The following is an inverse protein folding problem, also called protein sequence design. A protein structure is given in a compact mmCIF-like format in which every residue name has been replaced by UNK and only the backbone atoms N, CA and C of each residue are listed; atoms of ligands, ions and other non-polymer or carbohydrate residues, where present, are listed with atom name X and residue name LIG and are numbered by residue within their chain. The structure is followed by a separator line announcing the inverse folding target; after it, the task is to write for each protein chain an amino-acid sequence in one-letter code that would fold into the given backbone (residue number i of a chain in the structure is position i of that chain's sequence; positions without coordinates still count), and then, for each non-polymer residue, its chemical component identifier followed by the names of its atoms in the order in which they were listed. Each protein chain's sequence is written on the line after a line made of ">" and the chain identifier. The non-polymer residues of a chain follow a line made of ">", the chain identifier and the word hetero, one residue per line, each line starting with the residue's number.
data_IF_423278835207
#
_entry.id   IF_423278835207
#
_cell.length_a   1.000
_cell.length_b   1.000
_cell.length_c   1.000
_cell.angle_alpha   90.00
_cell.angle_beta   90.00
_cell.angle_gamma   90.00
#
_symmetry.space_group_name_H-M   'P 1'
#
loop_
_entity.id
_entity.type
_entity.pdbx_description
1 polymer ?
#
# COMPACT_ATOMS: atom_id res chain seq x y z
N UNK A 1 -26.86 2.38 1.14
CA UNK A 1 -26.95 3.70 1.83
C UNK A 1 -28.88 4.11 1.73
N UNK A 2 -29.45 4.62 2.64
CA UNK A 2 -30.96 4.89 2.23
C UNK A 2 -31.09 6.06 3.00
N UNK A 3 -30.42 7.19 2.94
CA UNK A 3 -31.13 8.75 3.46
C UNK A 3 -31.14 9.56 2.23
N UNK A 4 -32.31 10.52 2.51
CA UNK A 4 -32.81 11.20 1.97
C UNK A 4 -31.47 11.88 0.96
N UNK A 5 -31.08 12.26 -0.56
CA UNK A 5 -30.34 12.11 -1.47
C UNK A 5 -30.85 14.37 -1.75
N UNK A 6 -30.47 14.95 -0.33
CA UNK A 6 -30.73 16.18 -0.38
C UNK A 6 -29.69 17.37 -1.09
N UNK A 7 -29.77 17.17 -2.10
CA UNK A 7 -28.89 18.34 -2.79
C UNK A 7 -28.36 19.55 -2.20
N UNK A 8 -27.31 20.15 -1.73
CA UNK A 8 -27.31 21.38 -1.23
C UNK A 8 -26.44 22.46 -2.14
N UNK A 9 -26.31 22.16 -3.40
CA UNK A 9 -25.10 23.07 -4.51
C UNK A 9 -25.83 22.57 -5.83
N UNK A 10 -26.38 24.44 -6.55
CA UNK A 10 -26.86 24.09 -8.22
C UNK A 10 -26.57 23.53 -9.27
N UNK A 11 -24.60 23.65 -8.82
CA UNK A 11 -23.94 22.35 -10.30
C UNK A 11 -22.89 22.02 -8.74
N UNK A 12 -22.14 21.56 -9.92
CA UNK A 12 -20.97 21.24 -9.32
C UNK A 12 -19.84 20.88 -11.00
N UNK A 13 -18.65 21.75 -10.62
CA UNK A 13 -17.39 21.55 -11.45
C UNK A 13 -16.23 20.82 -11.80
N UNK A 14 -16.19 19.54 -12.06
CA UNK A 14 -15.00 18.99 -12.26
C UNK A 14 -13.71 19.61 -13.24
N UNK A 15 -13.04 20.54 -12.49
CA UNK A 15 -11.98 21.22 -13.39
C UNK A 15 -10.56 20.07 -13.25
N UNK A 16 -9.94 20.16 -14.41
CA UNK A 16 -8.90 18.73 -14.19
C UNK A 16 -7.24 20.02 -14.27
N UNK A 17 -7.16 20.05 -13.07
CA UNK A 17 -5.37 21.32 -12.86
C UNK A 17 -4.71 20.29 -12.19
N UNK A 18 -4.30 19.78 -13.66
CA UNK A 18 -2.92 18.66 -13.16
C UNK A 18 -2.10 19.55 -12.30
N UNK A 19 -1.77 20.58 -12.68
CA UNK A 19 0.04 20.98 -11.99
C UNK A 19 -0.79 21.83 -10.44
N UNK A 20 0.00 20.86 -9.41
CA UNK A 20 -0.50 21.55 -8.28
C UNK A 20 -0.47 23.27 -7.91
N UNK A 21 0.70 23.55 -8.06
CA UNK A 21 0.81 25.04 -8.11
C UNK A 21 -0.60 26.18 -8.39
N UNK A 22 -0.77 25.66 -9.94
CA UNK A 22 -1.93 26.22 -10.72
C UNK A 22 -3.20 25.86 -9.79
N UNK A 23 -3.38 24.65 -9.31
CA UNK A 23 -4.57 24.54 -8.46
C UNK A 23 -4.55 25.44 -7.70
N UNK A 24 -3.48 25.39 -6.50
CA UNK A 24 -3.13 26.31 -5.19
C UNK A 24 -3.35 28.36 -5.42
N UNK A 25 -3.03 28.04 -6.95
CA UNK A 25 -3.04 29.54 -7.18
C UNK A 25 -4.84 30.11 -7.43
N UNK A 26 -5.21 29.15 -8.26
CA UNK A 26 -6.61 28.90 -8.20
C UNK A 26 -7.71 29.05 -7.06
N UNK A 27 -6.89 28.20 -6.56
CA UNK A 27 -8.08 28.21 -4.66
C UNK A 27 -7.60 29.67 -4.38
N UNK A 28 -6.15 30.10 -3.91
CA UNK A 28 -5.82 31.43 -4.05
C UNK A 28 -7.30 32.97 -4.09
N UNK A 29 -6.93 32.59 -5.55
CA UNK A 29 -7.64 33.71 -6.51
C UNK A 29 -9.35 33.41 -6.27
N UNK A 30 -9.95 32.36 -5.48
CA UNK A 30 -11.42 32.22 -5.93
C UNK A 30 -11.80 31.85 -6.87
N UNK A 31 -10.96 31.26 -7.62
CA UNK A 31 -11.41 30.72 -9.22
C UNK A 31 -11.65 29.03 -9.17
N UNK A 32 -11.32 28.37 -7.85
CA UNK A 32 -11.75 27.22 -7.51
C UNK A 32 -12.18 27.26 -5.73
N UNK A 33 -13.38 26.53 -5.36
CA UNK A 33 -13.92 26.34 -4.39
C UNK A 33 -13.13 25.55 -3.35
N UNK A 34 -12.60 24.41 -4.31
CA UNK A 34 -11.93 22.75 -3.51
C UNK A 34 -10.88 22.05 -4.25
N UNK A 35 -10.20 21.51 -3.54
CA UNK A 35 -8.87 20.78 -3.71
C UNK A 35 -9.06 19.61 -2.88
N UNK A 36 -9.21 18.47 -3.81
CA UNK A 36 -9.29 17.26 -3.02
C UNK A 36 -7.90 16.50 -1.96
N UNK A 37 -6.98 16.79 -2.90
CA UNK A 37 -5.59 16.70 -2.35
C UNK A 37 -4.75 17.55 -2.77
N UNK A 38 -4.57 18.17 -1.68
CA UNK A 38 -3.26 19.80 -2.02
C UNK A 38 -1.72 18.40 -1.61
N UNK A 39 -0.83 19.23 -2.25
CA UNK A 39 0.51 18.55 -1.97
C UNK A 39 1.38 18.61 -0.84
N UNK A 40 1.99 17.81 -0.26
CA UNK A 40 2.28 17.98 1.43
C UNK A 40 3.25 18.80 1.73
N UNK A 41 3.80 19.58 0.52
CA UNK A 41 4.74 20.83 0.68
C UNK A 41 4.02 21.76 0.74
N UNK A 42 2.68 22.34 0.19
CA UNK A 42 1.84 23.19 -0.21
C UNK A 42 0.90 22.79 1.76
N UNK A 43 0.78 22.33 2.10
CA UNK A 43 -0.03 21.78 3.55
C UNK A 43 0.23 22.98 4.65
N UNK A 44 0.88 23.30 5.04
CA UNK A 44 1.38 24.17 5.43
C UNK A 44 1.38 25.66 5.05
N UNK A 45 1.45 26.08 4.06
CA UNK A 45 0.87 27.57 3.26
C UNK A 45 -0.22 27.69 3.42
N UNK A 46 -0.83 26.38 3.10
CA UNK A 46 -2.41 26.88 3.03
C UNK A 46 -3.15 26.94 4.35
N UNK A 47 -2.80 26.30 5.20
CA UNK A 47 -2.72 26.25 6.55
C UNK A 47 -2.27 27.80 7.29
N UNK A 48 -1.61 28.27 6.93
CA UNK A 48 -0.96 29.86 7.18
C UNK A 48 -2.05 30.89 6.17
N UNK A 49 -2.75 30.55 5.66
CA UNK A 49 -3.66 31.74 4.82
C UNK A 49 -5.18 31.30 5.95
N UNK A 50 -5.38 32.51 6.03
CA UNK A 50 -6.77 32.78 6.80
C UNK A 50 -7.87 32.52 6.10
N UNK A 51 -8.42 32.59 4.99
CA UNK A 51 -9.33 32.14 4.11
C UNK A 51 -9.54 31.37 3.72
N UNK A 52 -8.83 30.13 3.82
CA UNK A 52 -8.75 28.65 3.69
C UNK A 52 -8.66 28.01 4.87
N UNK A 53 -9.01 26.36 4.41
CA UNK A 53 -8.78 25.65 5.37
C UNK A 53 -8.81 24.39 5.42
N UNK A 54 -7.72 23.91 5.48
CA UNK A 54 -7.45 22.64 5.55
C UNK A 54 -8.71 21.44 6.09
N UNK A 55 -8.85 20.13 5.79
CA UNK A 55 -9.66 19.84 6.53
C UNK A 55 -9.28 18.44 6.24
N UNK A 56 -9.64 16.78 7.56
CA UNK A 56 -8.83 15.56 6.80
C UNK A 56 -10.73 15.52 6.42
N UNK A 57 -11.27 15.06 5.47
CA UNK A 57 -12.42 14.39 5.33
C UNK A 57 -13.15 12.84 6.24
N UNK A 58 -11.60 12.09 5.17
CA UNK A 58 -11.64 11.13 5.34
C UNK A 58 -10.56 9.98 6.93
N UNK A 59 -11.54 10.72 7.99
CA UNK A 59 -10.94 9.88 9.26
C UNK A 59 -9.90 9.07 9.15
N UNK A 60 -10.88 7.91 8.59
CA UNK A 60 -9.60 6.32 8.50
C UNK A 60 -8.83 6.01 7.50
N UNK A 61 -9.26 7.22 6.48
CA UNK A 61 -7.84 7.17 5.57
C UNK A 61 -7.66 5.62 4.92
N UNK A 62 -6.66 6.04 4.08
CA UNK A 62 -6.10 4.80 3.69
C UNK A 62 -4.58 4.08 3.80
N UNK A 63 -4.34 2.94 3.75
CA UNK A 63 -3.15 1.75 4.11
C UNK A 63 -2.21 1.87 3.07
N UNK A 64 -1.32 2.12 2.81
CA UNK A 64 -0.35 1.89 1.76
C UNK A 64 -0.02 0.62 2.06
N UNK A 65 0.17 -0.05 0.88
CA UNK A 65 1.10 -1.02 0.91
C UNK A 65 2.08 -1.57 -0.54
N UNK A 66 2.78 -2.46 0.08
CA UNK A 66 3.78 -2.74 -1.04
C UNK A 66 3.29 -4.00 -1.61
N UNK A 67 2.72 -4.38 -2.86
CA UNK A 67 2.30 -5.67 -3.61
C UNK A 67 3.58 -6.29 -4.26
N UNK A 68 3.94 -7.91 -3.62
CA UNK A 68 5.28 -8.22 -4.51
C UNK A 68 4.00 -9.60 -5.10
N UNK A 69 4.85 -9.42 -6.53
CA UNK A 69 4.58 -10.78 -7.17
C UNK A 69 4.61 -12.10 -7.08
N UNK A 70 4.43 -13.12 -6.50
CA UNK A 70 4.92 -14.54 -6.22
C UNK A 70 5.19 -15.15 -7.79
N UNK A 71 4.57 -14.83 -8.55
CA UNK A 71 5.47 -15.71 -9.39
C UNK A 71 6.50 -15.52 -10.34
N UNK A 72 7.15 -14.28 -9.96
CA UNK A 72 8.51 -14.18 -10.24
C UNK A 72 9.62 -14.06 -9.18
N UNK A 73 10.43 -14.78 -9.82
CA UNK A 73 12.02 -14.33 -9.00
C UNK A 73 12.49 -13.09 -8.54
N UNK A 74 12.87 -12.56 -7.48
CA UNK A 74 12.93 -14.01 -6.49
C UNK A 74 11.93 -14.28 -5.39
N UNK A 75 10.79 -13.50 -5.68
CA UNK A 75 9.55 -13.61 -4.29
C UNK A 75 8.87 -14.80 -4.87
N UNK A 76 9.03 -15.55 -5.42
CA UNK A 76 8.69 -16.78 -5.19
C UNK A 76 9.08 -17.80 -4.45
N UNK A 77 10.61 -17.48 -3.98
CA UNK A 77 10.92 -17.85 -2.61
C UNK A 77 10.67 -16.85 -1.41
N UNK A 78 10.08 -17.44 -0.42
CA UNK A 78 9.35 -16.60 0.62
C UNK A 78 10.70 -16.17 1.30
N UNK A 79 12.00 -16.21 1.29
CA UNK A 79 13.13 -15.81 1.99
C UNK A 79 13.37 -14.36 1.13
N UNK A 80 13.31 -14.14 0.17
CA UNK A 80 12.87 -12.90 -0.36
C UNK A 80 11.86 -12.36 -0.36
N UNK A 81 10.55 -12.42 0.31
CA UNK A 81 9.39 -11.85 0.55
C UNK A 81 9.97 -11.38 1.80
N UNK A 82 10.50 -12.25 3.07
CA UNK A 82 10.62 -12.05 4.50
C UNK A 82 11.65 -10.63 4.21
N UNK A 83 12.58 -11.18 3.26
CA UNK A 83 13.71 -9.83 3.06
C UNK A 83 13.19 -8.66 2.66
N UNK A 84 11.95 -8.40 1.93
CA UNK A 84 11.17 -6.93 1.93
C UNK A 84 10.51 -6.42 3.12
N UNK A 85 9.96 -7.26 4.39
CA UNK A 85 9.70 -7.16 5.12
C UNK A 85 10.49 -6.57 6.38
N UNK A 86 12.07 -6.48 6.23
CA UNK A 86 13.13 -6.20 7.09
C UNK A 86 14.07 -5.04 6.03
N UNK A 87 13.48 -5.21 5.02
CA UNK A 87 14.20 -3.85 4.25
C UNK A 87 13.56 -2.95 4.23
N UNK A 88 11.55 -2.32 4.48
CA UNK A 88 11.39 -1.20 4.34
C UNK A 88 11.07 -1.07 5.95
N UNK A 89 11.70 0.11 5.72
CA UNK A 89 11.33 1.07 7.18
C UNK A 89 9.95 1.44 6.92
N UNK A 90 9.21 1.56 7.52
CA UNK A 90 7.83 2.18 7.59
C UNK A 90 7.51 3.30 7.76
N UNK A 91 8.30 3.90 8.69
CA UNK A 91 8.24 4.89 9.36
C UNK A 91 9.03 6.15 8.49
N UNK A 92 10.02 5.66 7.54
CA UNK A 92 10.77 6.52 7.35
C UNK A 92 10.35 6.53 5.33
N UNK A 93 9.39 5.47 5.00
CA UNK A 93 8.38 5.54 4.35
C UNK A 93 7.58 6.77 4.17
N UNK A 94 6.77 6.75 5.49
CA UNK A 94 5.30 7.26 5.92
C UNK A 94 5.94 8.47 6.10
N UNK A 95 7.00 9.23 6.43
CA UNK A 95 7.89 10.37 6.44
C UNK A 95 7.88 11.29 5.14
N UNK A 96 8.23 10.07 4.32
CA UNK A 96 8.00 10.97 2.90
C UNK A 96 6.51 10.68 2.09
N UNK A 97 5.83 9.79 2.52
CA UNK A 97 4.58 9.58 1.19
C UNK A 97 3.35 10.48 1.87
N UNK A 98 3.56 10.93 3.62
CA UNK A 98 2.54 11.74 3.89
C UNK A 98 3.66 12.34 5.61
N UNK A 99 3.98 13.19 5.53
CA UNK A 99 5.17 13.66 6.49
C UNK A 99 4.10 14.21 8.12
N UNK A 100 2.58 14.71 8.00
CA UNK A 100 2.00 15.33 8.75
C UNK A 100 1.06 14.38 9.12
N UNK A 101 0.51 13.14 7.97
CA UNK A 101 -0.47 13.23 8.28
C UNK A 101 -0.38 10.83 8.19
N UNK A 102 0.63 10.33 7.74
CA UNK A 102 0.93 9.32 8.09
C UNK A 102 1.41 9.08 9.26
N UNK A 103 1.10 7.08 9.37
CA UNK A 103 1.44 6.53 10.28
C UNK A 103 1.90 5.12 10.00
N UNK A 104 2.81 4.17 10.65
CA UNK A 104 2.65 2.73 10.55
C UNK A 104 2.07 1.93 10.73
N UNK A 105 1.58 1.15 10.14
CA UNK A 105 0.42 0.06 10.05
C UNK A 105 1.16 -1.12 9.73
N UNK A 106 1.67 -2.25 10.68
CA UNK A 106 1.29 -3.41 10.74
C UNK A 106 0.59 -4.75 10.43
N UNK A 107 -0.62 -3.91 11.30
CA UNK A 107 -1.56 -5.06 11.10
C UNK A 107 -2.39 -4.75 9.32
N UNK A 108 -2.64 -6.22 8.64
CA UNK A 108 -3.34 -6.40 8.06
C UNK A 108 -4.60 -6.11 7.82
N UNK A 109 -5.33 -5.75 9.18
CA UNK A 109 -6.69 -5.06 9.34
C UNK A 109 -6.64 -3.66 8.70
N UNK A 110 -5.50 -3.31 9.00
CA UNK A 110 -6.28 -1.12 8.80
C UNK A 110 -4.99 -0.85 10.88
N UNK A 111 -4.95 0.23 10.48
CA UNK A 111 -4.65 0.86 11.64
C UNK A 111 -6.02 0.97 12.60
N UNK A 112 -7.15 1.45 12.13
CA UNK A 112 -8.01 1.88 12.76
C UNK A 112 -9.42 0.85 13.38
N UNK A 113 -9.41 -0.50 13.13
CA UNK A 113 -10.39 -1.46 12.27
C UNK A 113 -10.35 -2.11 14.24
N UNK A 114 -11.49 -2.81 14.50
CA UNK A 114 -11.81 -3.64 15.45
C UNK A 114 -10.89 -4.58 15.74
N UNK A 115 -10.35 -4.93 14.26
CA UNK A 115 -9.49 -6.39 14.11
C UNK A 115 -8.16 -6.20 14.15
N UNK A 116 -7.41 -4.86 13.70
CA UNK A 116 -6.23 -4.67 14.42
C UNK A 116 -5.38 -4.80 16.02
N UNK A 117 -4.59 -5.46 14.73
CA UNK A 117 -3.54 -6.64 15.88
C UNK A 117 -2.23 -6.36 15.88
N UNK A 118 -1.32 -6.88 16.65
CA UNK A 118 0.25 -6.28 16.54
C UNK A 118 0.89 -8.19 17.08
N UNK A 119 -0.02 -8.99 16.14
CA UNK A 119 0.66 -10.68 15.84
C UNK A 119 1.43 -10.77 14.74
N UNK A 120 2.60 -11.61 15.37
CA UNK A 120 3.97 -11.58 14.21
C UNK A 120 4.48 -10.00 14.07
N UNK A 121 4.31 -8.72 14.10
CA UNK A 121 5.26 -8.06 13.72
C UNK A 121 6.55 -7.46 13.87
N UNK A 122 7.26 -8.40 14.61
CA UNK A 122 8.59 -8.40 15.36
C UNK A 122 9.53 -7.41 13.96
N UNK A 123 9.32 -7.76 13.20
CA UNK A 123 10.21 -7.70 11.75
C UNK A 123 10.01 -5.75 11.75
N UNK A 124 9.32 -5.46 12.10
CA UNK A 124 8.99 -4.01 11.42
C UNK A 124 9.84 -3.07 13.31
N UNK A 125 9.98 -3.74 14.32
CA UNK A 125 10.18 -2.84 15.86
C UNK A 125 11.55 -2.09 15.62
N UNK A 126 12.52 -2.12 14.76
CA UNK A 126 13.19 -1.41 14.40
C UNK A 126 14.25 -0.24 13.32
N UNK A 127 12.70 -0.17 12.57
CA UNK A 127 12.85 0.54 11.46
C UNK A 127 13.45 0.42 10.60
N UNK A 128 12.84 -0.99 10.08
CA UNK A 128 13.72 -1.85 9.04
C UNK A 128 15.72 -2.71 9.64
N UNK A 129 16.14 -3.09 8.58
CA UNK A 129 16.78 -4.18 9.09
C UNK A 129 17.58 -4.35 7.32
N UNK A 130 18.15 -3.42 6.92
CA UNK A 130 18.68 -3.75 5.59
C UNK A 130 19.64 -5.36 5.26
N UNK A 131 20.78 -5.34 6.53
CA UNK A 131 21.52 -6.67 6.48
C UNK A 131 21.16 -7.71 7.08
N UNK A 132 19.77 -7.64 7.56
CA UNK A 132 19.22 -8.84 7.57
C UNK A 132 18.25 -8.99 6.13
N UNK A 133 17.85 -8.28 5.42
CA UNK A 133 17.32 -8.17 4.38
C UNK A 133 18.28 -8.69 3.40
N UNK A 134 19.28 -8.44 2.94
CA UNK A 134 20.37 -8.81 2.59
C UNK A 134 21.06 -10.26 2.36
N UNK A 135 20.87 -10.88 4.05
CA UNK A 135 20.63 -11.97 4.21
C UNK A 135 20.42 -12.76 3.73
N UNK A 136 18.75 -12.03 3.87
CA UNK A 136 17.39 -12.92 3.17
C UNK A 136 17.57 -13.05 1.80
N UNK A 137 17.96 -12.03 0.83
CA UNK A 137 17.85 -12.44 -0.64
C UNK A 137 19.01 -13.49 -0.99
N UNK A 138 20.23 -13.27 -0.03
CA UNK A 138 20.94 -14.13 -0.26
C UNK A 138 20.44 -15.66 -0.27
N UNK A 139 20.16 -16.07 1.26
CA UNK A 139 19.21 -17.31 1.66
C UNK A 139 18.30 -17.45 0.40
N UNK A 140 17.51 -16.97 0.01
CA UNK A 140 16.89 -17.15 -1.33
C UNK A 140 17.36 -17.27 -2.05
N UNK A 141 18.93 -17.38 -2.35
CA UNK A 141 19.49 -17.61 -3.95
C UNK A 141 19.46 -16.25 -4.65
N UNK A 142 19.03 -15.21 -4.45
CA UNK A 142 19.28 -14.34 -5.55
C UNK A 142 20.61 -14.05 -6.02
N UNK A 143 20.55 -14.05 -7.39
CA UNK A 143 21.75 -14.22 -8.31
C UNK A 143 21.73 -13.00 -9.01
N UNK A 144 21.30 -11.98 -9.40
CA UNK A 144 21.33 -10.77 -9.72
C UNK A 144 19.90 -10.89 -10.81
N UNK A 145 19.10 -11.20 -10.47
CA UNK A 145 17.67 -11.07 -11.31
C UNK A 145 17.11 -9.93 -11.01
N UNK A 146 16.66 -9.58 -12.79
CA UNK A 146 16.06 -8.20 -12.38
C UNK A 146 14.87 -7.99 -12.03
N UNK A 147 15.07 -7.14 -10.81
CA UNK A 147 13.44 -6.47 -10.63
C UNK A 147 12.63 -5.63 -11.11
N UNK A 148 11.69 -5.47 -11.17
CA UNK A 148 10.85 -4.30 -11.90
C UNK A 148 9.86 -3.87 -11.04
N UNK A 149 9.53 -2.41 -10.45
CA UNK A 149 9.10 -1.63 -9.62
C UNK A 149 7.76 -0.76 -10.29
N UNK A 150 6.65 -1.38 -10.67
CA UNK A 150 6.01 -0.27 -11.39
C UNK A 150 5.65 0.88 -11.13
N UNK A 151 6.14 2.34 -11.35
CA UNK A 151 5.93 3.44 -10.73
C UNK A 151 4.86 4.38 -11.37
N UNK A 152 3.69 4.45 -10.42
CA UNK A 152 3.10 5.58 -10.99
C UNK A 152 3.43 7.13 -10.87
N UNK A 153 3.55 7.59 -12.07
CA UNK A 153 4.43 9.10 -12.02
C UNK A 153 3.56 10.17 -11.65
N UNK A 154 1.79 9.66 -11.84
CA UNK A 154 0.62 10.76 -12.08
C UNK A 154 0.59 10.31 -10.54
N UNK A 155 0.68 9.52 -9.67
CA UNK A 155 0.47 9.23 -8.17
C UNK A 155 1.36 9.34 -7.08
N UNK A 156 1.60 11.09 -6.50
CA UNK A 156 2.76 11.18 -5.93
C UNK A 156 2.79 9.97 -4.94
N UNK A 157 2.31 9.62 -3.94
CA UNK A 157 2.78 8.74 -3.06
C UNK A 157 3.34 7.28 -3.47
N UNK A 158 2.97 6.71 -4.67
CA UNK A 158 3.18 5.44 -5.78
C UNK A 158 4.59 6.38 -6.21
N UNK A 159 4.44 7.51 -6.56
CA UNK A 159 6.18 7.77 -7.55
C UNK A 159 7.05 8.31 -6.30
N UNK A 160 6.79 8.73 -5.03
CA UNK A 160 8.09 8.88 -3.97
C UNK A 160 8.39 7.97 -3.58
N UNK A 161 7.70 6.95 -3.13
CA UNK A 161 7.38 5.57 -2.66
C UNK A 161 8.51 4.67 -3.37
N UNK A 162 8.24 4.40 -4.75
CA UNK A 162 8.70 3.54 -6.14
C UNK A 162 10.28 3.98 -5.93
N UNK A 163 10.86 5.37 -5.84
CA UNK A 163 11.90 5.64 -6.04
C UNK A 163 12.70 5.50 -4.47
N UNK A 164 11.95 5.74 -3.22
CA UNK A 164 12.68 5.75 -2.02
C UNK A 164 13.25 3.83 -2.35
N UNK A 165 12.02 2.88 -2.59
CA UNK A 165 12.47 1.49 -2.48
C UNK A 165 13.24 1.35 -3.48
N UNK A 166 13.45 1.62 -4.40
CA UNK A 166 14.57 1.46 -5.12
C UNK A 166 15.89 2.16 -4.76
N UNK A 167 16.26 2.91 -4.23
CA UNK A 167 16.87 3.44 -3.76
C UNK A 167 17.64 2.63 -2.16
N UNK A 168 16.58 1.93 -1.87
CA UNK A 168 16.69 1.29 -0.59
C UNK A 168 17.55 -0.33 -1.23
N UNK A 169 16.55 -0.69 -2.46
CA UNK A 169 16.97 -1.77 -2.92
C UNK A 169 18.68 -1.80 -3.54
N UNK A 170 18.36 -0.75 -4.22
CA UNK A 170 20.19 -1.24 -4.71
C UNK A 170 21.28 -0.65 -3.67
N UNK A 171 21.12 0.23 -2.82
CA UNK A 171 21.76 -0.11 -1.63
C UNK A 171 22.34 -1.14 -1.04
N UNK A 172 21.52 -2.14 -1.01
CA UNK A 172 21.60 -3.74 -0.60
C UNK A 172 22.35 -4.75 -1.62
N UNK A 173 22.29 -3.78 -2.81
CA UNK A 173 22.99 -4.74 -3.73
C UNK A 173 22.06 -5.33 -5.18
N UNK A 174 20.48 -5.10 -4.74
CA UNK A 174 19.68 -5.75 -5.97
C UNK A 174 19.87 -5.00 -7.29
N UNK A 175 19.57 -5.98 -7.92
CA UNK A 175 19.14 -5.57 -9.66
C UNK A 175 17.78 -4.79 -9.66
N UNK A 176 17.13 -3.54 -9.37
CA UNK A 176 16.17 -2.53 -9.78
C UNK A 176 16.38 -1.69 -10.59
N UNK A 177 15.19 -2.30 -11.94
CA UNK A 177 14.44 -1.00 -12.33
C UNK A 177 12.88 -0.11 -12.32
N UNK A 178 13.05 0.94 -12.41
CA UNK A 178 11.89 1.15 -12.28
C UNK A 178 11.06 1.59 -14.10
N UNK A 179 9.83 1.06 -13.64
CA UNK A 179 9.08 1.21 -14.71
C UNK A 179 7.64 2.65 -14.49
N UNK A 180 8.22 3.71 -15.20
CA UNK A 180 7.28 5.06 -15.41
C UNK A 180 6.16 4.69 -15.75
N UNK A 181 5.07 4.85 -15.28
CA UNK A 181 3.50 5.10 -16.18
C UNK A 181 2.51 6.13 -15.65
N UNK A 182 1.69 6.44 -16.23
CA UNK A 182 0.96 7.09 -15.36
C UNK A 182 0.09 5.41 -14.48
N UNK A 183 -1.23 6.26 -13.63
CA UNK A 183 -1.83 4.44 -12.71
C UNK A 183 -2.22 3.99 -13.93
N UNK A 184 -3.66 4.14 -15.14
CA UNK A 184 -3.69 3.32 -16.29
C UNK A 184 -2.47 2.40 -16.97
N UNK A 185 -1.62 2.48 -17.05
CA UNK A 185 -0.56 1.94 -17.46
C UNK A 185 0.13 1.00 -16.80
N UNK A 186 0.09 1.05 -15.43
CA UNK A 186 0.34 0.65 -14.31
C UNK A 186 -0.86 -0.56 -13.75
N UNK A 187 -2.10 0.01 -14.03
CA UNK A 187 -3.24 -0.95 -13.75
C UNK A 187 -3.29 -2.11 -15.07
N UNK A 188 -2.83 -1.55 -16.34
CA UNK A 188 -2.83 -2.84 -16.98
C UNK A 188 -1.77 -3.50 -17.17
N UNK A 189 -0.75 -3.35 -16.66
CA UNK A 189 0.42 -3.93 -16.78
C UNK A 189 0.24 -4.53 -15.18
N UNK A 190 0.38 -4.36 -14.47
CA UNK A 190 -0.15 -5.35 -12.84
C UNK A 190 -1.30 -6.71 -13.68
N UNK A 191 -1.70 -6.55 -14.31
CA UNK A 191 -2.59 -7.96 -14.49
C UNK A 191 -1.71 -9.17 -15.18
N UNK A 192 -0.60 -8.37 -16.10
CA UNK A 192 0.08 -9.31 -16.65
C UNK A 192 0.98 -10.72 -15.57
N UNK A 193 0.91 -11.89 -15.95
CA UNK A 193 1.48 -12.76 -15.36
C UNK A 193 2.99 -13.45 -16.21
N UNK A 194 3.45 -12.55 -16.67
CA UNK A 194 4.47 -13.01 -18.19
C UNK A 194 5.85 -12.80 -17.27
N UNK A 195 6.86 -12.93 -17.13
CA UNK A 195 7.97 -12.67 -16.75
C UNK A 195 8.42 -11.31 -17.32
N UNK A 196 9.23 -10.77 -16.14
CA UNK A 196 9.62 -9.40 -16.19
C UNK A 196 10.45 -9.34 -17.54
N UNK A 197 11.25 -10.40 -17.70
CA UNK A 197 11.67 -10.16 -19.35
C UNK A 197 10.71 -10.05 -20.75
N UNK A 198 9.69 -10.31 -20.27
CA UNK A 198 8.01 -10.47 -20.97
C UNK A 198 7.17 -9.47 -20.90
N UNK A 199 7.68 -7.88 -20.05
CA UNK A 199 6.79 -6.94 -20.02
C UNK A 199 6.64 -7.25 -18.67
N UNK A 200 6.13 -8.58 -17.85
CA UNK A 200 5.97 -8.85 -16.45
C UNK A 200 6.47 -8.04 -15.57
N UNK A 201 6.09 -8.22 -14.27
CA UNK A 201 6.66 -6.90 -13.25
C UNK A 201 6.64 -7.80 -11.59
N UNK A 202 7.70 -7.16 -11.00
CA UNK A 202 8.23 -7.64 -9.73
C UNK A 202 7.21 -6.94 -8.53
N UNK A 203 7.04 -5.96 -8.27
CA UNK A 203 6.40 -5.11 -6.95
C UNK A 203 5.60 -3.65 -7.45
N UNK A 204 4.77 -3.29 -7.15
CA UNK A 204 4.19 -2.20 -7.08
C UNK A 204 3.37 -1.18 -6.26
N UNK A 205 3.51 -0.11 -5.42
CA UNK A 205 2.96 0.20 -4.47
C UNK A 205 1.39 1.01 -5.11
N UNK A 206 0.85 0.62 -3.56
CA UNK A 206 -0.70 0.98 -3.62
C UNK A 206 -1.53 1.31 -2.55
N UNK A 207 -2.46 1.70 -2.40
CA UNK A 207 -3.60 2.09 -1.49
C UNK A 207 -4.49 1.16 -1.77
N UNK A 208 -5.02 0.99 -0.05
CA UNK A 208 -6.89 0.24 0.11
C UNK A 208 -7.43 1.25 1.28
N UNK A 209 -8.67 1.19 0.96
CA UNK A 209 -9.30 2.25 2.07
C UNK A 209 -9.50 1.31 3.34
N UNK A 210 -8.82 1.78 4.47
CA UNK A 210 -7.96 1.24 5.55
C UNK A 210 -9.71 0.82 6.41
N UNK A 211 -10.94 1.22 6.45
CA UNK A 211 -12.08 0.54 6.72
C UNK A 211 -12.22 -0.52 6.12
N UNK A 212 -12.32 -0.51 4.49
CA UNK A 212 -12.38 -2.20 3.95
C UNK A 212 -11.33 -3.50 4.49
N UNK A 213 -10.13 -3.32 5.28
CA UNK A 213 -9.51 -4.47 5.62
C UNK A 213 -9.87 -4.74 7.07
N UNK A 214 -11.51 -4.16 7.47
CA UNK A 214 -12.49 -4.69 8.66
C UNK A 214 -13.19 -5.67 7.78
N UNK A 215 -12.80 -6.54 6.49
CA UNK A 215 -13.63 -7.15 6.15
C UNK A 215 -12.89 -7.77 4.94
N UNK A 216 -12.16 -9.31 5.92
CA UNK A 216 -11.86 -10.15 4.98
C UNK A 216 -11.88 -10.82 3.63
N UNK A 217 -13.17 -11.21 3.71
CA UNK A 217 -14.04 -11.86 2.94
C UNK A 217 -14.24 -11.43 1.94
N UNK A 218 -14.14 -9.17 1.50
CA UNK A 218 -14.70 -9.14 0.30
C UNK A 218 -13.36 -7.92 -0.11
N UNK A 219 -12.43 -7.63 0.40
CA UNK A 219 -11.04 -7.22 0.37
C UNK A 219 -10.00 -8.10 -0.04
N UNK A 220 -10.06 -7.47 -2.02
CA UNK A 220 -8.91 -8.39 -2.78
C UNK A 220 -7.72 -8.60 -2.11
N UNK A 221 -7.27 -7.38 -1.63
CA UNK A 221 -6.10 -7.62 -0.85
C UNK A 221 -5.57 -8.25 0.26
N UNK A 222 -6.55 -9.17 0.44
CA UNK A 222 -6.47 -10.58 2.08
C UNK A 222 -7.10 -11.56 1.30
N UNK A 223 -6.74 -11.76 -0.09
CA UNK A 223 -6.87 -12.91 -0.85
C UNK A 223 -5.34 -13.85 -0.96
N UNK A 224 -5.46 -14.96 -0.57
CA UNK A 224 -4.30 -16.40 -0.75
C UNK A 224 -4.99 -16.86 -1.64
N UNK A 225 -5.69 -17.09 -2.01
CA UNK A 225 -6.21 -18.42 -3.58
C UNK A 225 -5.50 -18.82 -4.27
N UNK A 226 -4.28 -17.78 -4.30
CA UNK A 226 -2.77 -18.69 -5.81
C UNK A 226 -4.17 -17.80 -7.15
N UNK A 227 -4.27 -18.24 -8.09
CA UNK A 227 -4.31 -17.71 -9.40
C UNK A 227 -5.73 -16.50 -9.14
N UNK A 228 -6.49 -17.30 -8.59
CA UNK A 228 -7.99 -16.13 -8.02
C UNK A 228 -7.35 -14.94 -7.66
N UNK A 229 -6.38 -14.94 -7.01
CA UNK A 229 -6.51 -13.98 -5.86
C UNK A 229 -5.69 -12.53 -6.42
N UNK A 230 -6.05 -11.61 -5.91
CA UNK A 230 -5.47 -10.46 -6.32
C UNK A 230 -4.29 -9.91 -6.79
N UNK A 231 -3.76 -9.20 -7.86
CA UNK A 231 -2.59 -9.18 -8.31
C UNK A 231 -1.67 -9.59 -7.56
N UNK A 232 -0.41 -9.94 -7.99
CA UNK A 232 0.56 -11.05 -7.23
C UNK A 232 0.23 -12.56 -6.38
N UNK A 233 -1.05 -12.71 -6.87
CA UNK A 233 -1.15 -13.93 -6.58
C UNK A 233 -0.85 -15.25 -5.70
N UNK A 234 -0.95 -14.29 -4.09
CA UNK A 234 -0.12 -15.13 -3.34
C UNK A 234 -1.04 -16.21 -2.85
N UNK A 235 -0.49 -17.64 -2.40
CA UNK A 235 -0.79 -18.55 -1.53
C UNK A 235 -1.03 -19.60 -0.77
N UNK A 236 -1.85 -19.12 0.01
CA UNK A 236 -1.88 -20.12 1.64
C UNK A 236 -3.20 -21.02 2.00
N UNK A 237 -3.07 -21.81 1.62
CA UNK A 237 -4.50 -22.68 2.02
C UNK A 237 -4.78 -22.82 3.14
N UNK A 238 -4.02 -22.54 4.50
CA UNK A 238 -4.14 -22.22 6.43
C UNK A 238 -4.63 -21.32 6.34
N UNK A 239 -4.21 -20.23 5.85
CA UNK A 239 -4.79 -18.75 5.81
C UNK A 239 -6.06 -18.87 5.52
N UNK A 240 -6.50 -19.43 3.94
CA UNK A 240 -7.84 -19.40 3.52
C UNK A 240 -8.72 -20.26 4.45
N UNK A 241 -8.32 -20.98 4.99
CA UNK A 241 -9.18 -21.82 5.64
C UNK A 241 -9.39 -21.45 6.66
N UNK A 242 -8.42 -20.24 7.22
CA UNK A 242 -8.69 -19.35 8.41
C UNK A 242 -9.94 -18.25 8.00
N UNK A 243 -9.60 -17.81 6.63
CA UNK A 243 -10.57 -16.61 6.59
C UNK A 243 -11.83 -17.23 6.32
N UNK A 244 -12.30 -18.55 5.65
CA UNK A 244 -13.67 -18.68 5.65
C UNK A 244 -14.06 -18.85 6.71
N UNK A 245 -13.75 -19.22 7.68
CA UNK A 245 -14.26 -19.09 8.89
C UNK A 245 -14.94 -17.92 9.47
N UNK A 246 -14.41 -17.09 9.46
CA UNK A 246 -14.74 -15.64 9.20
C UNK A 246 -16.30 -14.89 9.55
N UNK A 247 -17.12 -15.75 8.27
CA UNK A 247 -18.62 -15.94 8.08
C UNK A 247 -19.00 -16.50 9.10
N UNK A 248 -18.69 -17.61 10.03
CA UNK A 248 -19.53 -18.13 11.19
C UNK A 248 -18.85 -18.13 12.43
N UNK A 249 -18.23 -16.80 12.88
CA UNK A 249 -17.49 -16.35 13.66
C UNK A 249 -19.04 -15.57 14.42
N UNK A 250 -19.18 -15.78 15.88
CA UNK A 250 -20.59 -15.00 16.45
C UNK A 250 -20.40 -13.91 17.08
N UNK A 251 -19.31 -14.45 18.15
CA UNK A 251 -19.03 -13.10 18.66
C UNK A 251 -17.73 -12.26 18.41
N UNK A 252 -17.27 -10.79 18.70
CA UNK A 252 -16.63 -10.01 18.77
C UNK A 252 -15.02 -10.57 19.11
N UNK A 253 -15.10 -10.76 20.43
CA UNK A 253 -13.87 -11.39 20.52
C UNK A 253 -13.30 -12.50 20.16
N UNK A 254 -14.49 -14.06 19.55
CA UNK A 254 -13.84 -14.77 18.95
C UNK A 254 -13.19 -13.87 17.20
N UNK A 255 -13.91 -13.05 16.87
CA UNK A 255 -13.05 -12.61 15.51
C UNK A 255 -12.33 -11.72 15.79
N UNK A 256 -11.91 -11.12 16.79
CA UNK A 256 -10.31 -10.79 17.21
C UNK A 256 -9.09 -11.83 17.69
N UNK A 257 -9.95 -12.79 18.06
CA UNK A 257 -9.26 -14.20 17.96
C UNK A 257 -8.64 -14.88 16.51
N UNK A 258 -9.65 -14.90 15.97
CA UNK A 258 -9.27 -15.07 14.34
C UNK A 258 -8.95 -14.19 14.13
N UNK A 259 -8.66 -13.04 13.85
CA UNK A 259 -8.03 -12.07 12.98
C UNK A 259 -6.47 -12.16 13.87
N UNK A 260 -6.34 -12.24 15.16
CA UNK A 260 -4.62 -12.37 15.21
C UNK A 260 -4.12 -14.35 15.03
N UNK A 261 -4.44 -15.29 14.55
CA UNK A 261 -4.34 -15.89 13.96
C UNK A 261 -4.05 -16.14 12.51
N UNK A 262 -5.21 -15.53 11.81
CA UNK A 262 -4.82 -14.59 10.43
C UNK A 262 -3.71 -14.19 10.42
N UNK A 263 -3.40 -13.01 10.59
CA UNK A 263 -2.44 -12.11 10.75
C UNK A 263 -0.83 -13.02 11.29
N UNK A 264 -0.81 -13.76 12.06
CA UNK A 264 -0.33 -14.48 12.22
C UNK A 264 0.72 -15.59 11.34
N UNK A 265 0.02 -16.01 10.78
CA UNK A 265 -0.14 -16.84 9.64
C UNK A 265 0.25 -16.00 8.52
N UNK A 266 -0.16 -14.94 8.07
CA UNK A 266 -0.08 -14.04 7.06
C UNK A 266 1.44 -13.21 7.05
N UNK A 267 2.03 -12.67 7.81
CA UNK A 267 3.37 -12.45 8.47
C UNK A 267 4.56 -13.75 7.85
N UNK A 268 3.86 -14.67 8.87
CA UNK A 268 4.27 -16.08 8.69
C UNK A 268 4.49 -16.48 7.11
N UNK A 269 3.57 -16.45 6.21
CA UNK A 269 3.43 -17.14 4.79
C UNK A 269 4.45 -15.92 3.92
N UNK A 270 4.95 -14.74 4.09
CA UNK A 270 5.64 -14.22 3.72
C UNK A 270 7.37 -14.49 4.01
N UNK A 271 7.13 -15.32 5.43
CA UNK A 271 7.91 -16.00 5.86
C UNK A 271 8.66 -17.69 5.90
N UNK A 272 7.13 -18.16 5.51
CA UNK A 272 7.38 -19.64 4.87
C UNK A 272 6.92 -20.14 3.53
#
# INVERSE_FOLDING_TARGET
>A
MAGGKIVKVDSIIWDNISDPQTAFAALQAGEIDYVEQPPNDLVSVIESDPNLVVDVLDKTGKSMLLRLNFLQKPFDNVKARQAMLHLIDQEAFMNVLAPKYGRSVTSIFGGDTLYSNDENTGWDKKGGDPEKAKQLFKEAGYAGEKIVVLQATDWAPSNDGSQLLAAALRNIGINVELAPSDWGGLSTRRAKKDSVENGGWSMFITSEADFSLANPLATPLLLANGESAWYGWPKNDEYEALRAKWASVATLEERKALARQMQGLWWTSWAM
#
